data_IF_668312311428
#
_entry.id   IF_668312311428
#
_cell.length_a   1.000
_cell.length_b   1.000
_cell.length_c   1.000
_cell.angle_alpha   90.00
_cell.angle_beta   90.00
_cell.angle_gamma   90.00
#
_symmetry.space_group_name_H-M   'P 1'
#
loop_
_entity.id
_entity.type
_entity.pdbx_description
1 polymer ?
#
# COMPACT_ATOMS: atom_id res chain seq x y z
N UNK A 1 7.92 9.11 12.30
CA UNK A 1 8.49 8.31 13.56
C UNK A 1 10.20 8.53 13.94
N UNK A 2 10.90 9.18 12.85
CA UNK A 2 11.99 9.22 13.44
C UNK A 2 13.34 8.19 13.75
N UNK A 3 12.72 6.69 14.18
CA UNK A 3 13.28 5.51 13.97
C UNK A 3 14.06 4.83 13.46
N UNK A 4 15.50 4.52 13.69
CA UNK A 4 16.34 3.56 12.71
C UNK A 4 15.52 2.07 13.30
N UNK A 5 15.57 1.69 10.91
CA UNK A 5 14.74 0.71 10.67
C UNK A 5 16.19 -0.14 10.00
N UNK A 6 15.99 -1.55 10.58
CA UNK A 6 16.82 -2.81 10.47
C UNK A 6 15.51 -3.33 9.52
N UNK A 7 16.68 -3.90 8.00
CA UNK A 7 15.67 -4.56 7.24
C UNK A 7 16.36 -6.08 6.96
N UNK A 8 15.65 -7.29 7.68
CA UNK A 8 16.35 -8.14 6.85
C UNK A 8 16.01 -9.02 5.42
N UNK A 9 15.67 -8.14 4.96
CA UNK A 9 15.27 -8.46 3.21
C UNK A 9 15.17 -7.35 2.60
N UNK A 10 14.51 -7.13 1.62
CA UNK A 10 14.73 -6.11 0.54
C UNK A 10 13.75 -5.08 -0.10
N UNK A 11 12.86 -5.04 0.85
CA UNK A 11 11.64 -4.27 0.27
C UNK A 11 12.32 -3.16 -0.24
N UNK A 12 11.23 -1.93 -1.11
CA UNK A 12 10.98 -1.08 -1.88
C UNK A 12 11.65 0.14 -1.03
N UNK A 13 11.39 0.23 -0.08
CA UNK A 13 12.08 0.92 0.36
C UNK A 13 13.89 0.98 1.27
N UNK A 14 14.43 0.19 1.25
CA UNK A 14 15.91 -1.00 1.48
C UNK A 14 16.62 -0.50 0.23
N UNK A 15 17.99 -0.07 0.30
CA UNK A 15 18.88 -0.15 -0.24
C UNK A 15 19.30 0.85 -0.63
N UNK A 16 18.26 2.12 -0.40
CA UNK A 16 18.87 3.40 -0.49
C UNK A 16 19.86 4.56 0.03
N UNK A 17 20.25 3.53 1.56
CA UNK A 17 20.78 4.44 2.23
C UNK A 17 20.31 4.93 3.97
N UNK A 18 18.85 5.00 3.69
CA UNK A 18 17.87 5.08 4.79
C UNK A 18 17.75 4.16 5.81
N UNK A 19 18.12 2.97 5.74
CA UNK A 19 17.62 2.18 7.04
C UNK A 19 19.38 1.05 6.72
N UNK A 20 19.10 0.18 7.76
CA UNK A 20 20.30 -0.70 7.87
C UNK A 20 19.92 -1.82 7.29
N UNK A 21 20.70 -1.94 6.21
CA UNK A 21 19.95 -3.41 5.37
C UNK A 21 20.93 -4.87 5.73
N UNK A 22 20.82 -5.64 6.09
CA UNK A 22 21.56 -6.89 5.97
C UNK A 22 21.13 -7.81 5.01
N UNK A 23 20.13 -7.48 3.70
CA UNK A 23 20.50 -8.42 2.86
C UNK A 23 20.57 -7.76 1.92
N UNK A 24 21.59 -8.30 0.52
CA UNK A 24 22.59 -7.72 0.11
C UNK A 24 22.00 -6.61 -1.03
N UNK A 25 22.53 -5.73 -0.77
CA UNK A 25 21.73 -4.69 -1.82
C UNK A 25 21.90 -5.07 -3.44
N UNK A 26 20.77 -4.75 -4.18
CA UNK A 26 20.47 -5.09 -5.47
C UNK A 26 21.67 -3.58 -6.03
N UNK A 27 22.42 -4.52 -7.31
CA UNK A 27 22.82 -3.87 -8.01
C UNK A 27 22.53 -2.20 -8.71
N UNK A 28 21.24 -2.42 -8.65
CA UNK A 28 20.25 -1.33 -9.69
C UNK A 28 19.57 -0.15 -8.51
N UNK A 29 20.15 -0.22 -7.01
CA UNK A 29 19.70 0.67 -6.20
C UNK A 29 20.93 1.79 -5.80
N UNK A 30 21.82 2.11 -6.47
CA UNK A 30 22.95 3.08 -6.45
C UNK A 30 22.62 4.39 -6.05
N UNK A 31 21.39 4.93 -6.20
CA UNK A 31 21.01 6.68 -5.61
C UNK A 31 20.70 6.66 -4.25
N UNK A 32 21.35 7.95 -3.77
CA UNK A 32 20.88 7.72 -2.31
C UNK A 32 20.06 9.38 -1.93
N UNK A 33 18.61 9.01 -2.17
CA UNK A 33 17.90 10.29 -1.80
C UNK A 33 17.48 10.38 -0.36
N UNK A 34 17.42 11.15 -0.38
CA UNK A 34 16.63 11.96 1.04
C UNK A 34 14.91 11.21 1.37
N UNK A 35 15.08 11.39 2.55
CA UNK A 35 13.61 10.50 3.06
C UNK A 35 12.70 11.43 2.48
N UNK A 36 12.64 12.67 2.10
CA UNK A 36 11.49 13.43 1.34
C UNK A 36 11.37 12.83 -0.08
N UNK A 37 12.29 12.99 -0.83
CA UNK A 37 12.48 12.45 -1.93
C UNK A 37 11.96 11.05 -1.91
N UNK A 38 12.56 10.25 -1.53
CA UNK A 38 11.70 8.69 -1.04
C UNK A 38 10.30 8.69 -0.76
N UNK A 39 9.83 9.44 -0.08
CA UNK A 39 8.28 9.52 0.48
C UNK A 39 7.24 10.45 -1.23
N UNK A 40 7.84 11.12 -1.56
CA UNK A 40 7.44 11.80 -2.79
C UNK A 40 7.41 10.62 -3.82
N UNK A 41 8.30 9.95 -4.42
CA UNK A 41 8.55 9.03 -5.00
C UNK A 41 7.48 8.22 -5.00
N UNK A 42 7.59 7.13 -3.45
CA UNK A 42 6.39 6.20 -3.63
C UNK A 42 5.23 6.65 -2.60
N UNK A 43 4.85 7.79 -2.32
CA UNK A 43 3.36 8.24 -2.27
C UNK A 43 2.65 9.56 -3.07
N UNK A 44 3.66 9.76 -4.24
CA UNK A 44 3.24 11.17 -4.51
C UNK A 44 3.13 10.48 -5.92
N UNK A 45 4.77 10.29 -6.76
CA UNK A 45 4.36 10.04 -8.09
C UNK A 45 4.28 8.77 -8.39
N UNK A 46 4.64 7.65 -7.29
CA UNK A 46 4.28 6.64 -8.35
C UNK A 46 2.70 5.95 -8.35
N UNK A 47 1.69 6.42 -6.92
CA UNK A 47 0.62 5.41 -7.12
C UNK A 47 -0.27 6.27 -7.75
N UNK A 48 -1.59 5.81 -7.92
CA UNK A 48 -2.71 6.83 -8.47
C UNK A 48 -3.72 6.77 -7.09
N UNK A 49 -4.29 7.84 -7.20
CA UNK A 49 -5.40 7.65 -6.19
C UNK A 49 -7.02 7.79 -6.77
N UNK A 50 -8.08 7.15 -6.08
CA UNK A 50 -9.31 7.56 -6.25
C UNK A 50 -10.24 7.44 -5.40
N UNK A 51 -10.94 8.72 -5.18
CA UNK A 51 -11.83 9.39 -4.15
C UNK A 51 -13.22 8.49 -4.34
N UNK A 52 -13.21 8.11 -3.05
CA UNK A 52 -14.61 7.12 -3.43
C UNK A 52 -15.85 8.37 -3.19
N UNK A 53 -15.91 9.19 -2.96
CA UNK A 53 -17.34 10.35 -2.55
C UNK A 53 -17.15 10.83 -3.87
N UNK A 54 -16.19 11.50 -4.94
CA UNK A 54 -16.43 11.83 -5.91
C UNK A 54 -16.37 11.22 -7.15
N UNK A 55 -15.53 9.91 -6.88
CA UNK A 55 -15.48 9.04 -7.97
C UNK A 55 -14.94 9.23 -8.84
N UNK A 56 -13.58 10.13 -8.55
CA UNK A 56 -12.51 11.05 -9.52
C UNK A 56 -11.23 10.39 -9.04
N UNK A 57 -10.56 10.45 -9.98
CA UNK A 57 -8.74 10.53 -9.71
C UNK A 57 -8.70 11.65 -8.71
N UNK A 58 -7.67 11.38 -8.05
CA UNK A 58 -7.45 13.05 -7.14
C UNK A 58 -5.86 12.48 -7.00
N UNK A 59 -5.01 13.44 -6.08
CA UNK A 59 -4.00 13.39 -5.19
C UNK A 59 -3.82 12.97 -3.98
N UNK A 60 -2.49 12.06 -3.27
CA UNK A 60 -2.82 11.87 -1.93
C UNK A 60 -3.42 12.24 -0.54
N UNK A 61 -2.97 13.93 -0.65
CA UNK A 61 -3.94 14.69 0.10
C UNK A 61 -5.28 14.67 0.32
N UNK A 62 -5.94 14.03 -0.46
CA UNK A 62 -7.57 14.30 -0.61
C UNK A 62 -7.83 12.79 0.09
N UNK A 63 -6.95 11.97 -0.31
CA UNK A 63 -7.61 10.48 0.33
C UNK A 63 -6.79 10.80 1.97
N UNK A 64 -5.80 11.25 2.27
CA UNK A 64 -5.20 11.78 3.66
C UNK A 64 -6.25 12.17 4.52
N UNK A 65 -6.83 13.25 3.74
CA UNK A 65 -7.99 14.21 4.59
C UNK A 65 -9.31 13.30 5.06
N UNK A 66 -9.88 12.86 3.81
CA UNK A 66 -10.77 11.69 4.01
C UNK A 66 -10.88 10.76 4.82
N UNK A 67 -9.79 9.83 4.98
CA UNK A 67 -9.12 9.01 6.57
C UNK A 67 -9.10 9.51 7.31
N UNK A 68 -8.43 10.55 7.96
CA UNK A 68 -8.57 11.49 8.81
C UNK A 68 -9.96 12.33 9.37
N UNK A 69 -10.66 12.15 8.58
CA UNK A 69 -11.68 12.69 8.91
C UNK A 69 -13.04 11.57 8.82
N UNK A 70 -12.77 10.30 9.15
CA UNK A 70 -13.68 9.17 8.56
C UNK A 70 -14.82 9.58 7.48
N UNK A 71 -14.39 9.80 6.11
CA UNK A 71 -15.53 10.00 5.09
C UNK A 71 -15.16 9.33 4.19
N UNK A 72 -14.62 8.07 4.39
CA UNK A 72 -14.62 6.94 3.51
C UNK A 72 -15.68 6.02 3.76
N UNK A 73 -16.66 5.73 2.21
CA UNK A 73 -18.10 5.13 2.56
C UNK A 73 -17.90 3.52 2.87
N UNK A 74 -18.47 3.32 4.02
CA UNK A 74 -18.26 1.43 4.36
C UNK A 74 -18.51 0.88 2.75
N UNK A 75 -18.01 -0.44 3.09
CA UNK A 75 -17.77 -1.60 2.24
C UNK A 75 -19.59 -1.64 2.30
N UNK A 76 -20.15 -1.89 0.41
CA UNK A 76 -21.42 -1.82 0.29
C UNK A 76 -21.54 -3.30 0.96
N UNK A 77 -22.81 -3.81 1.33
CA UNK A 77 -23.11 -5.43 1.62
C UNK A 77 -23.44 -6.03 0.90
N UNK A 78 -23.46 -5.62 -0.15
CA UNK A 78 -23.13 -6.80 -1.91
C UNK A 78 -22.01 -7.07 -1.61
N UNK A 79 -20.99 -6.50 -1.80
CA UNK A 79 -19.63 -7.17 -1.83
C UNK A 79 -19.01 -7.72 -0.67
N UNK A 80 -20.01 -7.64 0.44
CA UNK A 80 -19.47 -8.20 2.04
C UNK A 80 -20.40 -9.54 1.39
N UNK A 81 -21.65 -9.78 1.31
CA UNK A 81 -22.52 -10.70 0.94
C UNK A 81 -21.44 -11.73 0.10
N UNK A 82 -21.57 -10.95 -1.29
CA UNK A 82 -21.02 -12.01 -2.29
C UNK A 82 -18.98 -12.69 -1.65
N UNK A 83 -18.58 -11.76 -0.96
CA UNK A 83 -17.61 -12.42 -0.31
C UNK A 83 -17.34 -13.43 0.63
N UNK A 84 -18.43 -13.52 1.69
CA UNK A 84 -19.09 -14.25 2.77
C UNK A 84 -19.40 -16.18 1.30
N UNK A 85 -20.92 -15.58 0.84
CA UNK A 85 -20.47 -17.00 -0.44
C UNK A 85 -19.52 -17.09 -0.99
N UNK A 86 -18.55 -16.75 -1.59
CA UNK A 86 -17.24 -17.15 -1.86
C UNK A 86 -16.57 -18.27 -1.12
N UNK A 87 -16.63 -17.49 0.07
CA UNK A 87 -15.72 -18.51 1.09
C UNK A 87 -16.51 -19.75 1.79
N UNK A 88 -17.98 -19.64 1.25
CA UNK A 88 -19.02 -20.75 1.47
C UNK A 88 -18.61 -21.82 0.35
N UNK A 89 -18.39 -21.14 -1.11
CA UNK A 89 -17.99 -22.10 -1.80
C UNK A 89 -16.95 -22.82 -2.46
N UNK A 90 -16.11 -22.11 -1.83
CA UNK A 90 -14.82 -22.31 -1.49
C UNK A 90 -14.22 -23.83 -0.98
N UNK A 91 -14.91 -23.56 0.46
CA UNK A 91 -15.27 -24.91 1.39
C UNK A 91 -15.96 -25.61 1.19
N UNK A 92 -16.79 -26.17 -0.48
CA UNK A 92 -16.87 -27.13 -0.94
C UNK A 92 -16.05 -27.26 -2.11
N UNK A 93 -14.99 -27.03 -1.86
CA UNK A 93 -13.80 -27.86 -2.93
C UNK A 93 -13.68 -28.66 -3.19
N UNK A 94 -13.93 -29.66 -2.52
CA UNK A 94 -13.52 -31.37 -2.40
C UNK A 94 -14.66 -32.00 -3.07
N UNK A 95 -15.63 -31.24 -3.77
CA UNK A 95 -17.01 -31.30 -4.93
C UNK A 95 -16.25 -31.18 -6.01
N UNK A 96 -14.86 -30.40 -6.47
CA UNK A 96 -14.45 -29.42 -7.64
C UNK A 96 -13.15 -30.57 -8.27
N UNK A 97 -13.15 -31.81 -7.49
CA UNK A 97 -12.38 -32.95 -8.68
C UNK A 97 -13.03 -33.97 -9.46
#
# INVERSE_FOLDING_TARGET
RGKRVTCLGMPFYAGWGLTRDLFPQPERRKARPSLATLVHAALIAYPRYFDPVSGLPCPPEVIVDRLARHQIPAPGRRNRLLSKLQGVFASYARFWR
#
